data_IF_536038554294
#
_entry.id   IF_536038554294
#
_cell.length_a   1.000
_cell.length_b   1.000
_cell.length_c   1.000
_cell.angle_alpha   90.00
_cell.angle_beta   90.00
_cell.angle_gamma   90.00
#
_symmetry.space_group_name_H-M   'P 1'
#
loop_
_entity.id
_entity.type
_entity.pdbx_description
1 polymer ?
#
# COMPACT_ATOMS: atom_id res chain seq x y z
N UNK A 1 13.82 3.55 2.18
CA UNK A 1 13.03 4.46 1.93
C UNK A 1 14.02 5.20 0.71
N UNK A 2 12.90 5.56 -0.41
CA UNK A 2 13.62 6.36 -1.29
C UNK A 2 14.04 7.72 -0.88
N UNK A 3 15.20 7.69 -1.41
CA UNK A 3 16.21 8.97 -1.06
C UNK A 3 15.68 10.41 -1.89
N UNK A 4 15.26 9.87 -2.97
CA UNK A 4 14.95 11.09 -3.79
C UNK A 4 13.29 11.60 -3.87
N UNK A 5 12.65 10.56 -4.47
CA UNK A 5 10.89 10.67 -4.57
C UNK A 5 9.91 9.61 -3.95
N UNK A 6 9.10 9.90 -3.65
CA UNK A 6 7.92 8.62 -3.12
C UNK A 6 6.96 8.96 -4.41
N UNK A 7 6.71 7.85 -4.55
CA UNK A 7 5.66 7.71 -5.95
C UNK A 7 4.18 8.08 -5.68
N UNK A 8 3.59 7.42 -4.64
CA UNK A 8 2.57 7.81 -3.73
C UNK A 8 1.39 6.84 -4.22
N UNK A 9 1.46 6.52 -5.50
CA UNK A 9 0.12 5.24 -6.16
C UNK A 9 1.18 4.20 -6.71
N UNK A 10 2.15 3.60 -5.93
CA UNK A 10 2.70 1.89 -6.32
C UNK A 10 1.72 1.13 -6.14
N UNK A 11 1.06 0.24 -7.52
CA UNK A 11 -0.17 -0.67 -7.44
C UNK A 11 0.80 -1.88 -8.50
N UNK A 12 -0.06 -2.35 -8.93
CA UNK A 12 0.22 -3.38 -9.53
C UNK A 12 0.05 -3.48 -10.93
N UNK A 13 -0.42 -1.92 -11.47
CA UNK A 13 -0.68 -1.57 -12.54
C UNK A 13 0.31 -0.97 -12.74
N UNK A 14 1.03 0.00 -12.35
CA UNK A 14 2.54 0.58 -12.08
C UNK A 14 3.53 -0.17 -11.96
N UNK A 15 3.56 -0.99 -11.81
CA UNK A 15 4.46 -1.99 -11.48
C UNK A 15 5.03 -2.69 -13.31
N UNK A 16 5.78 -2.19 -13.66
CA UNK A 16 6.47 -3.05 -15.22
C UNK A 16 7.27 -4.44 -14.47
N UNK A 17 7.03 -5.56 -15.74
CA UNK A 17 8.00 -6.77 -15.29
C UNK A 17 8.56 -6.97 -16.65
N UNK A 18 9.88 -7.25 -16.63
CA UNK A 18 10.80 -7.84 -17.29
C UNK A 18 11.10 -9.25 -17.18
N UNK A 19 10.41 -10.16 -17.47
CA UNK A 19 10.99 -11.70 -17.51
C UNK A 19 11.57 -12.22 -19.15
N UNK A 20 13.26 -12.63 -18.89
CA UNK A 20 13.79 -13.40 -19.53
C UNK A 20 14.04 -14.81 -19.48
N UNK A 21 13.69 -15.63 -20.45
CA UNK A 21 14.13 -16.73 -19.77
C UNK A 21 15.53 -17.24 -18.77
N UNK A 22 15.55 -18.19 -18.03
CA UNK A 22 17.17 -17.64 -17.13
C UNK A 22 17.67 -17.07 -16.29
N UNK A 23 16.99 -15.86 -16.20
CA UNK A 23 17.01 -14.66 -15.49
C UNK A 23 16.03 -14.21 -14.20
N UNK A 24 16.82 -13.90 -12.87
CA UNK A 24 15.36 -13.16 -12.57
C UNK A 24 14.99 -12.16 -13.22
N UNK A 25 13.42 -11.81 -12.96
CA UNK A 25 12.68 -10.89 -13.36
C UNK A 25 13.41 -9.70 -13.19
N UNK A 26 12.93 -8.33 -13.82
CA UNK A 26 13.36 -6.76 -13.78
C UNK A 26 11.78 -6.10 -13.39
N UNK A 27 12.28 -5.35 -12.05
CA UNK A 27 10.76 -4.79 -11.55
C UNK A 27 11.38 -3.51 -12.27
N UNK A 28 10.27 -2.48 -12.89
CA UNK A 28 10.35 -0.70 -13.14
C UNK A 28 8.71 -0.50 -12.76
N UNK A 29 9.02 1.00 -11.82
CA UNK A 29 7.68 1.95 -11.65
C UNK A 29 7.02 2.82 -12.76
N UNK A 30 6.41 3.09 -13.15
CA UNK A 30 5.80 3.97 -14.18
C UNK A 30 4.79 4.53 -13.50
N UNK A 31 4.43 5.49 -14.42
CA UNK A 31 3.38 6.66 -14.04
C UNK A 31 3.35 7.81 -12.57
N UNK A 32 4.68 8.50 -12.96
CA UNK A 32 5.05 9.48 -11.92
C UNK A 32 4.01 10.66 -11.76
N UNK A 33 2.76 10.44 -12.39
CA UNK A 33 1.94 11.72 -12.05
C UNK A 33 1.63 12.19 -10.72
N UNK A 34 1.20 11.46 -9.73
CA UNK A 34 1.38 11.77 -8.16
C UNK A 34 2.99 11.63 -7.26
N UNK A 35 3.82 11.72 -8.05
CA UNK A 35 5.05 11.52 -7.26
C UNK A 35 5.83 12.92 -6.89
N UNK A 36 6.39 12.95 -5.37
CA UNK A 36 6.78 13.94 -5.00
C UNK A 36 8.51 13.82 -4.49
N UNK A 37 9.02 14.60 -4.15
CA UNK A 37 10.06 15.01 -3.70
C UNK A 37 10.21 14.56 -2.42
N UNK A 38 11.15 13.42 -2.05
CA UNK A 38 11.25 12.85 -0.84
C UNK A 38 12.07 14.09 0.55
N UNK A 39 12.49 14.38 0.25
CA UNK A 39 13.01 15.69 1.04
C UNK A 39 11.97 16.90 1.55
N UNK A 40 10.87 17.39 0.66
CA UNK A 40 9.91 18.25 0.79
C UNK A 40 8.84 17.15 1.65
N UNK A 41 8.55 15.94 0.90
CA UNK A 41 7.66 15.31 1.39
C UNK A 41 7.79 15.32 2.94
N UNK A 42 9.16 14.69 3.38
CA UNK A 42 9.45 14.47 4.89
C UNK A 42 9.44 15.65 5.63
N UNK A 43 9.55 16.66 4.87
CA UNK A 43 9.52 18.24 5.53
C UNK A 43 8.04 18.57 5.93
N UNK A 44 6.94 18.09 5.51
CA UNK A 44 5.90 18.62 4.90
C UNK A 44 5.62 19.77 4.69
N UNK A 45 6.60 19.93 3.52
CA UNK A 45 6.31 21.78 3.04
C UNK A 45 4.89 21.63 2.25
N UNK A 46 4.58 22.53 1.63
CA UNK A 46 3.30 23.43 1.79
C UNK A 46 3.25 23.04 0.38
N UNK A 47 2.14 21.72 -0.26
CA UNK A 47 1.71 21.21 -1.77
C UNK A 47 2.23 19.70 -1.37
N UNK A 48 3.38 19.48 -0.50
CA UNK A 48 4.04 18.45 -0.56
C UNK A 48 3.17 17.80 0.50
N UNK A 49 1.70 17.46 1.19
CA UNK A 49 0.86 16.95 1.44
C UNK A 49 -0.68 16.54 1.24
N UNK A 50 -0.71 16.85 -0.14
CA UNK A 50 -1.86 16.61 -0.58
C UNK A 50 -2.05 14.52 -1.04
N UNK A 51 -3.18 14.41 -0.40
CA UNK A 51 -3.29 12.91 -0.53
C UNK A 51 -3.63 12.38 -1.77
N UNK A 52 -3.05 11.21 -2.07
CA UNK A 52 -3.54 10.87 -3.96
C UNK A 52 -3.28 9.17 -3.57
N UNK A 53 -3.39 8.83 -5.01
CA UNK A 53 -2.97 7.21 -5.59
C UNK A 53 -4.60 6.58 -5.18
N UNK A 54 -4.31 5.21 -5.01
CA UNK A 54 -5.30 4.48 -4.97
C UNK A 54 -5.62 3.94 -3.18
N UNK A 55 -6.85 4.71 -2.96
CA UNK A 55 -7.15 3.74 -1.43
C UNK A 55 -6.85 2.55 -1.35
N UNK A 56 -7.16 1.64 -2.25
CA UNK A 56 -7.12 0.31 -1.70
C UNK A 56 -6.03 -0.33 -1.14
N UNK A 57 -4.46 0.37 -1.72
CA UNK A 57 -2.92 0.77 -0.89
C UNK A 57 -2.99 1.94 0.03
N UNK A 58 -3.79 2.18 0.69
CA UNK A 58 -3.02 3.90 1.19
C UNK A 58 -3.26 2.62 2.82
N UNK A 59 -2.49 3.16 3.34
CA UNK A 59 -1.86 2.97 4.66
C UNK A 59 -3.02 3.64 5.40
N UNK A 60 -3.07 2.53 6.54
CA UNK A 60 -3.84 3.58 7.93
C UNK A 60 -3.59 4.71 8.02
N UNK A 61 -2.31 5.44 8.59
CA UNK A 61 -2.02 6.71 8.11
C UNK A 61 -3.04 7.74 7.14
N UNK A 62 -2.61 7.05 5.77
CA UNK A 62 -3.48 7.99 4.48
C UNK A 62 -4.86 7.84 4.71
N UNK A 63 -5.39 6.93 5.06
CA UNK A 63 -7.20 6.74 5.57
C UNK A 63 -7.20 8.05 7.15
N UNK A 64 -6.07 8.25 7.37
CA UNK A 64 -6.74 9.25 8.88
C UNK A 64 -6.38 10.41 8.34
N UNK A 65 -5.63 10.78 7.08
CA UNK A 65 -5.60 11.95 6.50
C UNK A 65 -6.84 12.04 5.65
N UNK A 66 -7.47 11.23 5.05
CA UNK A 66 -8.18 11.53 4.21
C UNK A 66 -9.78 11.93 5.08
N UNK A 67 -9.92 11.15 6.48
CA UNK A 67 -10.73 11.85 7.64
C UNK A 67 -10.68 13.01 8.11
N UNK A 68 -9.54 13.77 8.15
CA UNK A 68 -9.06 14.18 9.47
C UNK A 68 -8.08 14.97 8.80
N UNK A 69 -7.67 15.70 7.61
CA UNK A 69 -6.54 15.83 7.76
C UNK A 69 -4.94 15.99 8.22
N UNK A 70 -4.10 16.58 7.78
CA UNK A 70 -2.50 16.46 7.93
C UNK A 70 -2.55 17.40 9.36
N UNK A 71 -3.13 18.19 9.52
CA UNK A 71 -3.28 18.86 10.80
C UNK A 71 -3.59 18.17 11.93
N UNK A 72 -4.76 17.63 11.52
CA UNK A 72 -4.64 15.93 13.11
C UNK A 72 -3.93 14.83 13.13
N UNK A 73 -2.94 14.39 11.73
CA UNK A 73 -2.03 13.57 12.13
C UNK A 73 -1.38 13.77 13.05
N UNK A 74 -0.53 15.22 12.88
CA UNK A 74 0.55 15.80 13.83
C UNK A 74 0.24 15.52 15.09
N UNK A 75 -1.21 15.23 15.53
CA UNK A 75 -1.01 15.07 17.07
C UNK A 75 -0.80 13.16 17.22
N UNK A 76 -0.74 12.78 16.19
CA UNK A 76 -0.41 10.99 16.42
C UNK A 76 0.97 10.83 15.95
N UNK A 77 1.87 10.69 16.56
CA UNK A 77 2.95 10.90 16.04
C UNK A 77 3.71 9.76 15.76
N UNK A 78 2.44 8.28 15.68
CA UNK A 78 3.20 6.79 14.69
C UNK A 78 2.57 6.97 13.44
N UNK A 79 1.37 7.70 13.40
CA UNK A 79 0.12 7.86 12.18
C UNK A 79 1.26 8.58 11.12
N UNK A 80 1.92 9.54 11.83
CA UNK A 80 2.65 11.22 11.04
C UNK A 80 3.81 10.32 10.21
N UNK A 81 4.41 9.75 11.33
CA UNK A 81 5.84 8.58 10.75
C UNK A 81 5.79 7.96 9.68
N UNK A 82 4.12 7.16 9.68
CA UNK A 82 4.03 6.14 8.85
C UNK A 82 3.60 6.71 7.78
N UNK A 83 3.17 8.28 7.77
CA UNK A 83 2.37 8.54 6.73
C UNK A 83 3.56 9.30 5.61
N UNK A 84 5.12 9.57 6.81
CA UNK A 84 6.09 10.50 6.08
C UNK A 84 7.02 9.49 5.42
N UNK A 85 6.77 7.83 5.35
CA UNK A 85 7.86 6.91 5.21
C UNK A 85 7.18 5.67 4.79
N UNK A 86 6.35 5.43 5.20
CA UNK A 86 5.89 4.33 4.82
C UNK A 86 4.53 4.15 3.88
N UNK A 87 4.16 5.23 2.73
CA UNK A 87 3.49 5.02 1.74
C UNK A 87 3.83 3.81 0.48
N UNK A 88 4.84 4.12 -0.35
CA UNK A 88 5.10 3.32 -0.87
C UNK A 88 5.16 1.98 -1.00
N UNK A 89 6.04 1.68 0.58
CA UNK A 89 6.49 0.59 1.11
C UNK A 89 5.00 -0.52 1.04
N UNK A 90 4.49 0.40 2.13
CA UNK A 90 2.85 0.01 2.29
C UNK A 90 2.37 -0.59 1.00
N UNK A 91 1.88 0.14 0.15
CA UNK A 91 1.22 -0.26 -1.08
C UNK A 91 1.63 -1.80 -1.71
N UNK A 92 3.64 -1.64 -1.94
CA UNK A 92 4.08 -2.49 -2.36
C UNK A 92 4.07 -4.16 -1.73
N UNK A 93 3.77 -3.54 -0.08
CA UNK A 93 3.52 -4.88 0.62
C UNK A 93 2.40 -5.72 -0.03
N UNK A 94 1.14 -5.14 0.25
CA UNK A 94 0.12 -5.54 -0.22
C UNK A 94 -0.18 -5.90 -1.45
N UNK A 95 0.61 -5.52 -2.06
CA UNK A 95 0.89 -5.89 -4.14
C UNK A 95 1.32 -7.21 -3.50
N UNK A 96 2.72 -7.25 -3.11
CA UNK A 96 3.41 -8.58 -2.68
C UNK A 96 2.67 -9.98 -2.43
N UNK A 97 1.93 -9.55 -1.12
CA UNK A 97 0.95 -10.04 -0.46
C UNK A 97 -0.02 -11.13 -1.12
N UNK A 98 -0.80 -10.45 -2.11
CA UNK A 98 -2.02 -10.32 -3.19
C UNK A 98 -1.34 -11.46 -4.00
N UNK A 99 -0.04 -11.24 -4.63
CA UNK A 99 0.53 -12.32 -5.31
C UNK A 99 1.08 -13.67 -4.51
N UNK A 100 1.79 -13.51 -3.35
CA UNK A 100 1.60 -14.57 -2.33
C UNK A 100 0.17 -15.67 -2.13
N UNK A 101 -0.30 -15.08 -1.95
CA UNK A 101 -1.81 -15.24 -1.46
C UNK A 101 -2.13 -16.08 -2.97
N UNK A 102 -2.79 -15.08 -3.98
CA UNK A 102 -2.58 -16.19 -5.40
C UNK A 102 -1.98 -17.10 -5.52
N UNK A 103 -0.67 -17.30 -5.78
CA UNK A 103 0.12 -18.58 -5.60
C UNK A 103 -0.01 -19.81 -4.86
N UNK A 104 -0.35 -19.55 -3.55
CA UNK A 104 -1.00 -20.15 -2.82
C UNK A 104 -1.66 -21.63 -3.32
N UNK A 105 -0.95 -23.09 -3.16
CA UNK A 105 -1.98 -23.81 -3.34
C UNK A 105 -3.17 -23.19 -2.70
N UNK A 106 -4.78 -24.13 -3.13
CA UNK A 106 -5.99 -24.51 -2.80
C UNK A 106 -5.58 -25.39 -1.42
N UNK A 107 -6.63 -24.37 -0.36
CA UNK A 107 -6.14 -25.05 0.74
C UNK A 107 -6.93 -26.69 0.55
N UNK A 108 -6.22 -27.97 0.96
CA UNK A 108 -6.90 -29.21 0.77
C UNK A 108 -7.97 -28.90 1.66
N UNK A 109 -9.19 -29.16 0.85
CA UNK A 109 -10.69 -29.55 0.92
C UNK A 109 -10.39 -30.90 2.09
N UNK A 110 -10.08 -30.37 3.20
CA UNK A 110 -10.32 -31.23 4.11
C UNK A 110 -11.74 -31.46 4.74
N UNK A 111 -12.63 -32.69 3.93
CA UNK A 111 -14.03 -32.58 4.11
C UNK A 111 -14.82 -32.41 5.40
N UNK A 112 -14.31 -31.38 5.82
CA UNK A 112 -15.30 -30.52 7.23
C UNK A 112 -15.63 -29.27 6.47
N UNK A 113 -15.86 -29.09 5.39
CA UNK A 113 -16.92 -27.86 5.02
C UNK A 113 -18.38 -27.83 6.27
N UNK A 114 -18.02 -27.58 7.05
CA UNK A 114 -19.45 -27.03 7.95
C UNK A 114 -19.50 -25.54 7.38
N UNK A 115 -20.51 -25.38 6.59
CA UNK A 115 -21.09 -24.05 5.98
C UNK A 115 -20.43 -22.63 7.19
N UNK A 116 -20.32 -21.59 6.43
CA UNK A 116 -19.62 -20.38 6.93
C UNK A 116 -21.30 -19.82 7.76
N UNK A 117 -22.48 -20.64 7.17
CA UNK A 117 -23.75 -20.10 7.73
C UNK A 117 -23.60 -20.25 9.39
N UNK A 118 -23.09 -21.01 9.67
CA UNK A 118 -23.33 -21.20 11.48
C UNK A 118 -22.08 -20.53 12.25
N UNK A 119 -21.35 -19.60 11.42
CA UNK A 119 -20.89 -18.82 12.05
C UNK A 119 -21.18 -17.24 12.57
N UNK A 120 -22.23 -16.63 11.71
CA UNK A 120 -22.72 -15.41 11.56
C UNK A 120 -23.76 -14.99 12.59
N UNK A 121 -24.36 -16.18 13.50
CA UNK A 121 -25.71 -15.71 14.27
C UNK A 121 -24.78 -15.11 15.62
N UNK A 122 -23.56 -14.68 15.63
CA UNK A 122 -22.67 -14.54 17.09
C UNK A 122 -22.79 -12.73 17.01
N UNK A 123 -23.15 -12.08 15.91
CA UNK A 123 -22.97 -10.90 16.10
C UNK A 123 -23.88 -10.29 15.63
N UNK A 124 -25.29 -10.04 16.70
CA UNK A 124 -26.04 -8.93 17.10
C UNK A 124 -26.28 -9.16 18.26
#
# INVERSE_FOLDING_TARGET
LSAKVYHRDVTPRNILVEARPGTAPSFGLVDFGLAVDAESWRAMDEGAGDLGGDGRYWPTSAWFVFGYGTHELRKHPGLDEEYRTCLDIFSLGITALRCLVELLPPLADDGASQPLADVLPKLR
#
